data_IF_305042105886
#
_entry.id   IF_305042105886
#
_cell.length_a   1.000
_cell.length_b   1.000
_cell.length_c   1.000
_cell.angle_alpha   90.00
_cell.angle_beta   90.00
_cell.angle_gamma   90.00
#
_symmetry.space_group_name_H-M   'P 1'
#
loop_
_entity.id
_entity.type
_entity.pdbx_description
1 polymer ?
#
# COMPACT_ATOMS: atom_id res chain seq x y z
N UNK A 1 19.99 0.60 4.40
CA UNK A 1 19.53 -0.32 3.76
C UNK A 1 18.55 0.25 3.44
N UNK A 2 17.76 0.24 2.40
CA UNK A 2 16.65 0.99 1.61
C UNK A 2 15.25 -0.08 2.65
N UNK A 3 14.22 1.67 2.56
CA UNK A 3 12.97 1.41 3.98
C UNK A 3 11.95 1.03 3.00
N UNK A 4 11.28 0.68 2.72
CA UNK A 4 9.58 0.21 1.84
C UNK A 4 9.15 0.25 3.02
N UNK A 5 7.97 0.84 2.49
CA UNK A 5 6.11 1.10 3.37
C UNK A 5 5.59 0.19 2.70
N UNK A 6 4.70 -1.39 3.37
CA UNK A 6 3.90 -2.12 3.02
C UNK A 6 2.42 -1.64 3.70
N UNK A 7 1.79 -0.82 2.48
CA UNK A 7 0.37 -0.53 2.72
C UNK A 7 -0.68 -1.46 2.32
N UNK A 8 -1.13 -2.29 3.12
CA UNK A 8 -2.24 -3.24 2.82
C UNK A 8 -3.80 -2.97 3.06
N UNK A 9 -4.34 -2.98 1.75
CA UNK A 9 -5.90 -2.49 2.22
C UNK A 9 -6.87 -3.53 1.91
N UNK A 10 -8.16 -3.72 2.57
CA UNK A 10 -9.08 -4.54 2.86
C UNK A 10 -8.62 -6.07 3.65
N UNK A 11 -9.61 -6.82 3.60
CA UNK A 11 -9.59 -7.82 4.48
C UNK A 11 -9.32 -9.05 3.38
N UNK A 12 -9.21 -8.84 2.34
CA UNK A 12 -9.00 -9.77 1.18
C UNK A 12 -7.95 -9.98 0.84
N UNK A 13 -6.57 -9.44 0.77
CA UNK A 13 -5.11 -9.19 0.82
C UNK A 13 -5.32 -10.39 1.84
N UNK A 14 -5.57 -9.96 3.08
CA UNK A 14 -5.34 -11.07 4.02
C UNK A 14 -5.69 -12.51 4.21
N UNK A 15 -6.80 -12.19 4.48
CA UNK A 15 -7.81 -13.64 4.21
C UNK A 15 -7.32 -14.71 3.20
N UNK A 16 -6.37 -14.44 2.10
CA UNK A 16 -6.27 -14.74 1.05
C UNK A 16 -5.07 -15.44 1.23
N UNK A 17 -4.05 -14.72 2.20
CA UNK A 17 -2.70 -15.03 2.75
C UNK A 17 -2.00 -14.52 1.73
N UNK A 18 -2.44 -13.40 1.08
CA UNK A 18 -1.60 -12.62 -0.12
C UNK A 18 -0.65 -11.93 0.92
N UNK A 19 -1.36 -11.24 1.86
CA UNK A 19 0.20 -10.36 3.22
C UNK A 19 0.69 -11.26 3.19
N UNK A 20 0.85 -12.21 3.74
CA UNK A 20 1.63 -13.05 4.49
C UNK A 20 2.98 -13.23 3.40
N UNK A 21 2.53 -13.79 2.36
CA UNK A 21 3.32 -13.67 0.86
C UNK A 21 4.19 -12.76 0.70
N UNK A 22 3.47 -11.71 0.57
CA UNK A 22 4.29 -10.64 0.40
C UNK A 22 5.64 -9.98 1.27
N UNK A 23 5.00 -10.26 2.41
CA UNK A 23 5.68 -9.73 3.73
C UNK A 23 6.91 -10.92 3.82
N UNK A 24 6.78 -12.21 3.58
CA UNK A 24 8.03 -13.46 3.51
C UNK A 24 8.82 -12.61 2.56
N UNK A 25 8.29 -12.67 1.59
CA UNK A 25 9.29 -12.43 0.11
C UNK A 25 10.08 -11.11 0.36
N UNK A 26 9.02 -9.80 1.11
CA UNK A 26 10.18 -8.56 1.27
C UNK A 26 11.25 -8.54 1.97
N UNK A 27 11.02 -9.88 3.14
CA UNK A 27 11.94 -9.48 4.39
C UNK A 27 13.34 -10.65 3.73
N UNK A 28 13.11 -11.69 2.52
CA UNK A 28 13.92 -12.25 1.80
C UNK A 28 14.80 -10.90 1.11
N UNK A 29 14.21 -9.88 0.55
CA UNK A 29 14.73 -8.98 -0.45
C UNK A 29 15.85 -7.77 0.00
N UNK A 30 16.04 -7.86 1.26
CA UNK A 30 16.98 -7.09 1.63
C UNK A 30 16.35 -5.37 1.57
N UNK A 31 15.21 -5.04 1.89
CA UNK A 31 14.70 -3.75 2.36
C UNK A 31 14.44 -4.04 3.78
N UNK A 32 14.47 -3.07 4.49
CA UNK A 32 13.85 -2.45 5.94
C UNK A 32 12.34 -2.82 5.69
N UNK A 33 11.52 -3.35 6.41
CA UNK A 33 9.78 -2.94 6.30
C UNK A 33 8.98 -2.72 7.09
N UNK A 34 8.23 -1.88 6.81
CA UNK A 34 7.12 -0.96 7.50
C UNK A 34 5.81 -1.42 7.24
N UNK A 35 5.05 -2.17 7.63
CA UNK A 35 3.85 -2.77 7.45
C UNK A 35 2.70 -1.90 7.97
N UNK A 36 1.75 -1.34 7.34
CA UNK A 36 0.23 -0.81 7.88
C UNK A 36 -0.88 -1.11 7.76
N UNK A 37 -2.03 -1.20 7.84
CA UNK A 37 -3.20 -1.56 7.37
C UNK A 37 -3.93 -0.28 7.16
N UNK A 38 -4.28 0.15 5.87
CA UNK A 38 -5.61 1.03 5.45
C UNK A 38 -6.48 0.55 5.61
N UNK A 39 -7.35 1.59 6.18
CA UNK A 39 -9.05 0.56 6.53
C UNK A 39 -9.21 0.22 7.70
N UNK A 40 -10.54 0.27 8.06
CA UNK A 40 -10.79 -0.59 9.70
C UNK A 40 -11.38 -2.11 9.04
N UNK A 41 -11.86 -1.96 8.03
CA UNK A 41 -12.43 -3.50 7.83
C UNK A 41 -11.25 -4.34 7.74
N UNK A 42 -10.10 -4.08 7.12
CA UNK A 42 -9.24 -5.26 7.58
C UNK A 42 -8.42 -5.51 8.63
N UNK A 43 -8.89 -4.70 9.82
CA UNK A 43 -8.31 -5.27 11.22
C UNK A 43 -8.48 -6.38 11.94
N UNK A 44 -9.50 -7.38 11.93
CA UNK A 44 -10.08 -8.47 12.17
C UNK A 44 -9.22 -9.75 11.28
N UNK A 45 -9.19 -9.56 10.50
CA UNK A 45 -8.18 -10.43 8.96
C UNK A 45 -6.98 -10.18 9.61
N UNK A 46 -6.34 -8.99 10.16
CA UNK A 46 -4.89 -8.85 10.70
C UNK A 46 -4.83 -9.77 12.32
N UNK A 47 -5.50 -9.74 12.93
CA UNK A 47 -5.99 -9.98 14.03
C UNK A 47 -6.08 -12.24 14.33
N UNK A 48 -7.25 -12.71 13.27
CA UNK A 48 -7.23 -14.11 12.97
C UNK A 48 -6.48 -15.07 12.17
N UNK A 49 -5.31 -13.95 11.39
CA UNK A 49 -3.88 -14.28 10.79
C UNK A 49 -2.70 -13.87 11.58
N UNK A 50 -2.85 -13.86 12.92
CA UNK A 50 -1.79 -13.20 13.77
C UNK A 50 -0.56 -12.74 13.52
N UNK A 51 -0.84 -11.87 12.23
CA UNK A 51 0.06 -10.60 11.73
C UNK A 51 -0.39 -9.47 12.45
N UNK A 52 -0.40 -9.18 13.65
CA UNK A 52 -0.45 -7.65 14.69
C UNK A 52 0.64 -7.72 14.68
N UNK A 53 1.97 -8.61 14.46
CA UNK A 53 2.92 -8.27 15.19
C UNK A 53 4.38 -8.02 14.22
N UNK A 54 3.44 -7.89 12.98
CA UNK A 54 4.40 -7.12 11.35
C UNK A 54 3.27 -6.03 10.96
N UNK A 55 2.31 -6.28 11.05
CA UNK A 55 1.46 -5.21 10.11
C UNK A 55 0.54 -4.47 11.35
N UNK A 56 1.33 -3.08 11.41
CA UNK A 56 0.73 -2.02 12.19
C UNK A 56 -0.86 -1.60 11.97
N UNK A 57 -1.92 -1.87 13.28
CA UNK A 57 -3.26 -2.18 13.25
C UNK A 57 -3.70 -0.97 14.50
N UNK A 58 -2.70 -0.10 14.74
CA UNK A 58 -2.49 0.23 16.04
C UNK A 58 -3.91 1.93 15.87
N UNK A 59 -3.63 2.34 14.49
CA UNK A 59 -4.70 3.55 14.05
C UNK A 59 -5.59 2.99 13.26
N UNK A 60 -7.00 3.55 13.48
CA UNK A 60 -8.17 3.76 12.24
C UNK A 60 -7.80 4.70 11.10
N UNK A 61 -6.06 4.74 10.13
CA UNK A 61 -6.07 4.84 9.40
C UNK A 61 -6.42 5.03 8.07
N UNK A 62 -7.15 5.34 7.22
CA UNK A 62 -7.42 5.58 5.84
C UNK A 62 -6.23 5.36 5.00
N UNK A 63 -6.16 4.68 3.83
CA UNK A 63 -5.22 4.21 2.99
C UNK A 63 -3.85 5.69 2.77
N UNK A 64 -4.69 6.53 2.50
CA UNK A 64 -4.00 7.85 1.98
C UNK A 64 -3.79 8.33 3.06
N UNK A 65 -3.46 8.37 4.57
CA UNK A 65 -3.15 8.58 5.82
C UNK A 65 -1.97 7.65 6.49
N UNK A 66 -2.18 6.71 5.62
CA UNK A 66 -1.15 5.77 5.61
C UNK A 66 0.20 5.75 5.01
N UNK A 67 0.41 6.66 3.56
CA UNK A 67 0.65 6.88 2.59
C UNK A 67 1.49 8.26 3.34
N UNK A 68 0.88 9.53 4.34
CA UNK A 68 1.16 10.52 4.32
C UNK A 68 2.46 9.77 5.82
N UNK A 69 1.63 8.94 6.57
CA UNK A 69 2.70 8.51 7.80
C UNK A 69 3.78 7.90 6.54
N UNK A 70 3.75 7.06 6.23
CA UNK A 70 5.24 6.78 5.53
C UNK A 70 5.92 7.58 4.57
N UNK A 71 5.61 8.61 4.26
CA UNK A 71 5.83 9.44 3.43
C UNK A 71 6.83 10.44 4.67
N UNK A 72 6.14 11.27 5.67
CA UNK A 72 6.74 11.82 6.98
C UNK A 72 8.00 10.73 7.40
N UNK A 73 7.65 9.69 7.47
CA UNK A 73 9.05 8.60 7.93
C UNK A 73 10.12 8.61 6.99
N UNK A 74 9.94 9.70 5.73
CA UNK A 74 11.04 9.28 4.81
C UNK A 74 11.15 7.97 4.28
N UNK A 75 10.31 6.83 3.69
CA UNK A 75 10.84 5.68 3.56
C UNK A 75 10.76 5.97 1.85
N UNK A 76 11.66 4.92 1.64
CA UNK A 76 12.15 5.21 0.29
C UNK A 76 11.18 4.39 -0.72
N UNK A 77 10.38 3.49 -0.64
CA UNK A 77 9.51 2.84 -1.57
C UNK A 77 8.05 2.78 -0.84
N UNK A 78 6.88 2.91 -1.42
CA UNK A 78 5.73 2.30 -1.00
C UNK A 78 5.30 1.20 -2.21
N UNK A 79 4.85 0.09 -1.56
CA UNK A 79 3.74 -0.68 -1.79
C UNK A 79 2.44 -1.13 -1.23
N UNK A 80 1.12 -1.08 -2.32
CA UNK A 80 0.09 -1.18 -1.94
C UNK A 80 -0.15 -2.35 -1.86
N UNK A 81 -0.44 -3.36 -1.23
CA UNK A 81 -1.23 -4.39 -1.74
C UNK A 81 -2.68 -4.37 -1.77
N UNK A 82 -3.63 -4.57 -2.66
CA UNK A 82 -5.06 -4.71 -2.78
C UNK A 82 -5.51 -6.15 -3.59
N UNK A 83 -6.47 -6.39 -3.05
CA UNK A 83 -7.24 -7.05 -3.65
C UNK A 83 -8.70 -6.84 -3.94
N UNK A 84 -9.06 -6.59 -5.03
CA UNK A 84 -10.22 -5.38 -5.12
C UNK A 84 -11.14 -6.75 -6.17
N UNK A 85 -12.53 -6.13 -6.48
CA UNK A 85 -13.34 -6.94 -6.84
C UNK A 85 -13.26 -7.06 -8.14
N UNK A 86 -12.52 -5.97 -8.65
CA UNK A 86 -12.58 -5.69 -10.03
C UNK A 86 -11.35 -4.52 -10.41
N UNK A 87 -10.79 -5.08 -11.78
CA UNK A 87 -9.67 -4.64 -11.86
C UNK A 87 -9.46 -3.13 -11.80
N UNK A 88 -10.93 -2.38 -12.51
CA UNK A 88 -11.09 -1.14 -12.81
C UNK A 88 -11.51 -0.59 -10.92
N UNK A 89 -12.01 -1.22 -10.50
CA UNK A 89 -11.69 -0.42 -8.55
C UNK A 89 -10.58 -0.37 -8.32
N UNK A 90 -9.79 -1.53 -8.90
CA UNK A 90 -8.21 -1.38 -7.77
C UNK A 90 -7.47 -0.47 -8.38
N UNK A 91 -7.62 -0.29 -9.67
CA UNK A 91 -7.30 0.79 -10.31
C UNK A 91 -7.78 1.79 -9.96
N UNK A 92 -8.93 2.43 -9.81
CA UNK A 92 -9.60 3.91 -9.01
C UNK A 92 -9.02 3.86 -7.76
N UNK A 93 -8.87 2.56 -6.51
CA UNK A 93 -8.46 2.91 -5.40
C UNK A 93 -7.03 3.65 -5.36
N UNK A 94 -5.67 2.86 -5.89
CA UNK A 94 -4.51 3.59 -5.98
C UNK A 94 -4.43 4.97 -6.59
N UNK A 95 -4.94 5.26 -7.67
CA UNK A 95 -5.14 6.81 -8.20
C UNK A 95 -6.14 7.90 -7.46
N UNK A 96 -7.17 7.05 -6.48
CA UNK A 96 -7.57 8.22 -5.46
C UNK A 96 -6.99 8.27 -4.55
N UNK A 97 -6.19 7.19 -3.93
CA UNK A 97 -5.56 7.53 -2.67
C UNK A 97 -3.87 8.15 -2.87
N UNK A 98 -3.70 8.25 -4.44
CA UNK A 98 -2.36 9.40 -4.47
C UNK A 98 -3.02 10.54 -4.92
N UNK A 99 -4.67 10.79 -5.29
CA UNK A 99 -5.18 11.77 -5.21
C UNK A 99 -5.09 12.61 -4.29
N UNK A 100 -6.11 11.88 -3.27
CA UNK A 100 -6.03 12.52 -1.82
C UNK A 100 -4.67 12.85 -1.02
N UNK A 101 -3.87 12.45 -1.36
CA UNK A 101 -2.60 12.71 -0.76
C UNK A 101 -1.99 13.61 -1.61
N UNK A 102 -2.13 14.37 -2.58
CA UNK A 102 -1.88 14.96 -3.26
C UNK A 102 -2.36 16.49 -3.05
N UNK A 103 -3.94 16.38 -3.35
CA UNK A 103 -4.39 17.56 -2.82
C UNK A 103 -4.54 18.04 -1.17
N UNK A 104 -3.89 17.32 -0.65
CA UNK A 104 -4.11 17.43 1.26
C UNK A 104 -2.47 18.27 1.13
N UNK A 105 -1.22 18.03 0.47
CA UNK A 105 -0.49 18.58 0.29
C UNK A 105 0.92 17.54 0.74
N UNK A 106 0.51 16.49 -0.04
CA UNK A 106 1.86 15.52 -0.40
C UNK A 106 3.13 15.83 -1.20
N UNK A 107 3.98 15.18 -0.84
CA UNK A 107 4.76 15.01 -1.14
C UNK A 107 5.23 16.40 -2.30
N UNK A 108 6.51 17.36 -2.06
CA UNK A 108 6.48 18.10 -3.06
C UNK A 108 7.86 17.67 -3.90
N UNK A 109 7.76 16.57 -3.97
CA UNK A 109 9.28 15.68 -5.02
C UNK A 109 8.35 14.20 -5.73
N UNK A 110 9.55 13.91 -6.04
CA UNK A 110 8.81 12.50 -6.56
C UNK A 110 8.48 11.01 -5.68
N UNK A 111 7.28 10.66 -5.63
CA UNK A 111 7.05 9.55 -4.84
C UNK A 111 7.26 8.25 -5.52
N UNK A 112 7.97 7.37 -5.08
CA UNK A 112 7.70 6.41 -5.53
C UNK A 112 6.80 4.76 -4.56
N UNK A 113 5.59 4.79 -5.49
CA UNK A 113 4.71 4.07 -5.21
C UNK A 113 4.17 2.87 -6.06
N UNK A 114 3.93 2.13 -5.65
CA UNK A 114 3.32 0.52 -6.93
C UNK A 114 2.51 0.35 -6.17
N UNK A 115 1.39 -0.33 -6.48
CA UNK A 115 -0.03 -1.24 -6.24
C UNK A 115 0.38 -2.55 -6.79
N UNK A 116 0.25 -3.51 -5.73
CA UNK A 116 -0.02 -4.73 -6.10
C UNK A 116 -1.26 -5.26 -6.40
N UNK A 117 -2.27 -5.20 -7.57
CA UNK A 117 -3.49 -5.56 -7.58
C UNK A 117 -3.71 -7.36 -7.56
N UNK A 118 -3.80 -8.35 -6.44
CA UNK A 118 -3.72 -9.39 -6.17
C UNK A 118 -4.69 -10.15 -6.99
N UNK A 119 -6.26 -9.63 -7.05
CA UNK A 119 -7.12 -10.28 -7.81
C UNK A 119 -7.11 -10.36 -9.41
N UNK A 120 -6.10 -9.85 -10.29
CA UNK A 120 -6.20 -9.91 -11.30
C UNK A 120 -4.51 -10.00 -11.29
N UNK A 121 -3.38 -10.31 -10.58
CA UNK A 121 -1.51 -10.62 -10.41
C UNK A 121 -1.55 -9.36 -11.36
N UNK A 122 -1.78 -8.14 -11.15
CA UNK A 122 -1.18 -6.76 -11.86
C UNK A 122 -0.29 -6.23 -10.89
N UNK A 123 0.61 -5.63 -11.79
CA UNK A 123 1.35 -4.34 -10.82
C UNK A 123 1.48 -3.47 -11.77
N UNK A 124 0.73 -2.55 -10.40
CA UNK A 124 0.64 -0.64 -11.32
C UNK A 124 1.58 0.14 -11.17
N UNK A 125 2.86 0.29 -11.61
CA UNK A 125 3.54 1.78 -11.09
C UNK A 125 3.10 2.49 -10.99
N UNK A 126 2.82 3.51 -10.27
CA UNK A 126 2.11 4.95 -10.21
C UNK A 126 3.71 6.55 -10.41
N UNK A 127 3.31 6.79 -11.42
CA UNK A 127 4.28 7.83 -11.76
C UNK A 127 3.64 9.09 -10.98
N UNK A 128 4.43 10.01 -9.83
CA UNK A 128 3.70 11.41 -9.51
C UNK A 128 4.70 12.54 -10.13
N UNK A 129 4.14 13.54 -11.22
CA UNK A 129 5.24 14.04 -11.82
C UNK A 129 4.58 15.65 -11.72
N UNK A 130 4.80 16.53 -11.13
CA UNK A 130 4.21 17.92 -10.18
C UNK A 130 2.90 18.05 -10.19
N UNK A 131 2.16 17.18 -9.61
CA UNK A 131 1.29 17.10 -9.20
C UNK A 131 0.01 16.31 -9.94
N UNK A 132 0.67 16.08 -11.28
CA UNK A 132 -0.09 14.97 -12.32
C UNK A 132 -0.12 13.41 -12.14
N UNK A 133 -0.44 12.25 -12.04
CA UNK A 133 -1.00 11.16 -11.73
C UNK A 133 -0.61 10.64 -13.03
N UNK A 134 0.34 9.61 -13.11
CA UNK A 134 0.77 8.73 -14.80
C UNK A 134 0.75 7.53 -14.13
N UNK A 135 0.83 6.27 -14.94
CA UNK A 135 0.92 4.87 -14.70
C UNK A 135 1.19 4.74 -16.44
N UNK A 136 2.14 3.56 -16.15
CA UNK A 136 2.88 3.06 -17.59
C UNK A 136 1.20 1.67 -18.07
N UNK A 137 0.52 2.02 -18.95
CA UNK A 137 -0.46 0.62 -19.52
C UNK A 137 0.84 0.20 -20.35
N UNK A 138 1.10 -1.43 -19.87
CA UNK A 138 1.89 -2.67 -20.11
C UNK A 138 0.69 -3.55 -21.01
#
# INVERSE_FOLDING_TARGET
MKTLGLLIHGPEVIDEGEAEEAIERLKGSGFELEAALGGITGKTAVIDAGLRHVIDISKDSKPSEVVYDFVNCRLDFILLLNHAKTEESGLMLGEGILRYFIDRGGAKGSLSFVQLEYSNRIIIPWFLKQRDIYRQLT
#
